data_IF_802774773361
#
_entry.id   IF_802774773361
#
_cell.length_a   1.000
_cell.length_b   1.000
_cell.length_c   1.000
_cell.angle_alpha   90.00
_cell.angle_beta   90.00
_cell.angle_gamma   90.00
#
_symmetry.space_group_name_H-M   'P 1'
#
loop_
_entity.id
_entity.type
_entity.pdbx_description
1 polymer ?
#
# COMPACT_ATOMS: atom_id res chain seq x y z
N UNK A 1 41.29 -10.67 1.12
CA UNK A 1 40.98 -10.60 -0.26
C UNK A 1 39.02 -10.93 -0.02
N UNK A 2 38.27 -10.37 0.11
CA UNK A 2 37.05 -11.02 -0.09
C UNK A 2 36.36 -9.72 -1.51
N UNK A 3 36.08 -10.30 -2.09
CA UNK A 3 35.46 -9.76 -3.45
C UNK A 3 33.88 -10.01 -3.20
N UNK A 4 33.29 -9.42 -2.22
CA UNK A 4 31.75 -9.03 -2.48
C UNK A 4 31.16 -9.08 -4.01
N UNK A 5 30.96 -9.43 -4.77
CA UNK A 5 29.84 -9.26 -6.15
C UNK A 5 28.62 -9.47 -5.64
N UNK A 6 27.94 -8.17 -5.21
CA UNK A 6 26.76 -8.37 -5.27
C UNK A 6 26.19 -7.83 -6.41
N UNK A 7 25.01 -8.48 -6.90
CA UNK A 7 24.91 -8.18 -8.41
C UNK A 7 24.72 -6.48 -8.58
N UNK A 8 25.32 -5.79 -9.51
CA UNK A 8 24.94 -5.25 -10.54
C UNK A 8 23.81 -5.41 -10.88
N UNK A 9 22.52 -5.98 -10.50
CA UNK A 9 21.42 -5.86 -11.19
C UNK A 9 20.69 -3.96 -11.87
N UNK A 10 21.32 -3.84 -12.51
CA UNK A 10 20.65 -1.74 -13.25
C UNK A 10 19.05 -2.11 -12.80
N UNK A 11 19.04 -1.91 -11.05
CA UNK A 11 18.10 -1.23 -10.92
C UNK A 11 18.16 0.28 -10.72
N UNK A 12 17.55 0.33 -12.68
CA UNK A 12 16.64 1.51 -12.21
C UNK A 12 15.81 1.06 -11.38
N UNK A 13 15.70 1.95 -10.07
CA UNK A 13 14.65 1.47 -9.27
C UNK A 13 13.65 2.68 -9.58
N UNK A 14 13.22 2.38 -10.49
CA UNK A 14 11.85 3.14 -11.27
C UNK A 14 10.82 3.14 -10.06
N UNK A 15 11.09 4.51 -9.26
CA UNK A 15 10.50 4.77 -7.88
C UNK A 15 8.63 4.65 -8.63
N UNK A 16 8.05 3.92 -7.84
CA UNK A 16 6.60 3.26 -8.48
C UNK A 16 5.96 3.35 -6.86
N UNK A 17 4.95 4.13 -7.24
CA UNK A 17 3.92 3.67 -6.17
C UNK A 17 3.06 2.41 -6.35
N UNK A 18 3.16 1.32 -4.63
CA UNK A 18 2.94 0.17 -4.29
C UNK A 18 1.70 0.05 -3.73
N UNK A 19 0.80 -0.34 -4.45
CA UNK A 19 -0.32 -0.82 -3.91
C UNK A 19 -0.60 -2.27 -3.60
N UNK A 20 -0.61 -2.25 -2.03
CA UNK A 20 -0.81 -3.81 -1.80
C UNK A 20 -2.19 -3.93 -1.56
N UNK A 21 -3.22 -5.01 -2.42
CA UNK A 21 -4.56 -5.28 -2.58
C UNK A 21 -4.80 -6.25 -1.45
N UNK A 22 -6.46 -5.83 -1.02
CA UNK A 22 -6.73 -6.50 -0.37
C UNK A 22 -6.49 -8.39 -0.58
N UNK A 23 -6.61 -8.84 -1.83
CA UNK A 23 -6.10 -10.18 -2.41
C UNK A 23 -4.83 -10.66 -2.15
N UNK A 24 -4.00 -9.49 -1.28
CA UNK A 24 -2.76 -9.88 -1.55
C UNK A 24 -1.78 -9.51 -2.61
N UNK A 25 -1.97 -8.99 -3.61
CA UNK A 25 -1.54 -9.20 -4.68
C UNK A 25 -0.86 -7.50 -4.66
N UNK A 26 0.14 -7.61 -4.87
CA UNK A 26 1.09 -5.85 -5.00
C UNK A 26 0.81 -5.34 -6.85
N UNK A 27 0.37 -3.79 -6.72
CA UNK A 27 0.07 -3.47 -7.55
C UNK A 27 1.20 -2.61 -7.98
N UNK A 28 1.55 -1.88 -8.87
CA UNK A 28 2.79 -1.09 -8.91
C UNK A 28 2.71 0.08 -10.03
N UNK A 29 2.55 1.65 -9.94
CA UNK A 29 2.44 2.49 -11.13
C UNK A 29 3.44 3.45 -10.68
N UNK A 30 3.80 3.14 -12.34
CA UNK A 30 5.32 4.53 -12.28
C UNK A 30 4.65 6.11 -12.61
N UNK A 31 3.33 6.39 -12.41
CA UNK A 31 2.75 7.24 -12.21
C UNK A 31 1.83 7.69 -11.22
N UNK A 32 1.49 9.32 -10.90
CA UNK A 32 0.13 9.08 -10.03
C UNK A 32 -0.68 8.88 -10.19
N UNK A 33 -2.09 7.62 -9.34
CA UNK A 33 -3.03 7.36 -10.07
C UNK A 33 -3.84 8.03 -8.81
N UNK A 34 -5.00 8.34 -9.07
CA UNK A 34 -6.01 8.58 -8.22
C UNK A 34 -6.77 7.89 -7.57
N UNK A 35 -7.15 7.94 -6.47
CA UNK A 35 -7.77 7.07 -5.65
C UNK A 35 -9.35 6.40 -5.56
N UNK A 36 -9.94 7.51 -6.87
CA UNK A 36 -11.16 7.34 -7.39
C UNK A 36 -11.22 6.32 -8.17
N UNK A 37 -10.09 6.83 -9.09
CA UNK A 37 -10.34 5.32 -10.46
C UNK A 37 -9.66 3.80 -10.00
N UNK A 38 -9.18 3.77 -8.61
CA UNK A 38 -8.76 2.63 -7.95
C UNK A 38 -10.07 1.95 -7.40
N UNK A 39 -10.84 3.01 -6.59
CA UNK A 39 -12.29 2.48 -6.12
C UNK A 39 -13.09 2.43 -6.78
N UNK A 40 -13.15 2.92 -8.08
CA UNK A 40 -13.98 2.52 -8.93
C UNK A 40 -14.18 1.35 -9.66
N UNK A 41 -13.38 0.21 -9.34
CA UNK A 41 -13.12 -1.15 -9.69
C UNK A 41 -13.42 -1.82 -8.30
N UNK A 42 -13.30 -1.50 -7.58
CA UNK A 42 -13.30 -2.16 -5.38
C UNK A 42 -14.24 -1.35 -4.67
N UNK A 43 -15.65 -0.68 -5.21
CA UNK A 43 -16.61 0.10 -4.04
C UNK A 43 -16.10 -0.06 -2.70
N UNK A 44 -16.85 -1.53 -2.42
CA UNK A 44 -16.67 -1.88 -1.22
C UNK A 44 -15.21 -1.63 -0.33
N UNK A 45 -14.08 -1.78 -0.49
CA UNK A 45 -12.59 -0.69 -0.23
C UNK A 45 -12.56 0.17 -0.33
N UNK A 46 -11.35 1.07 0.47
CA UNK A 46 -11.38 2.21 0.32
C UNK A 46 -9.40 2.38 0.63
N UNK A 47 -8.40 3.28 0.37
CA UNK A 47 -6.91 3.34 -0.20
C UNK A 47 -6.65 4.02 1.25
N UNK A 48 -5.44 3.81 1.81
CA UNK A 48 -5.14 4.16 2.98
C UNK A 48 -3.32 4.27 2.68
N UNK A 49 -2.54 5.52 3.04
CA UNK A 49 -1.08 5.54 3.18
C UNK A 49 -0.64 4.34 4.25
N UNK A 50 0.38 3.90 3.90
CA UNK A 50 1.18 3.24 5.21
C UNK A 50 1.76 4.14 5.95
N UNK A 51 1.89 5.36 5.59
CA UNK A 51 2.72 6.22 7.25
C UNK A 51 1.51 6.63 7.68
N UNK A 52 0.03 6.48 7.55
CA UNK A 52 -1.03 7.24 8.11
C UNK A 52 -1.44 5.73 8.94
N UNK A 53 -1.11 4.41 8.79
CA UNK A 53 -1.16 3.57 9.68
C UNK A 53 -0.37 2.99 11.11
N UNK A 54 -0.96 3.53 12.03
CA UNK A 54 -0.41 3.32 13.73
C UNK A 54 -1.16 3.00 14.11
N UNK A 55 -0.96 2.13 15.14
CA UNK A 55 -1.25 0.86 16.30
C UNK A 55 -2.25 1.59 16.76
N UNK A 56 -3.26 0.71 16.88
CA UNK A 56 -4.77 1.23 17.96
C UNK A 56 -5.41 2.54 17.64
N UNK A 57 -4.59 3.55 16.14
CA UNK A 57 -5.50 4.33 15.73
C UNK A 57 -6.36 3.83 14.54
N UNK A 58 -7.15 4.65 14.31
CA UNK A 58 -8.45 5.04 12.83
C UNK A 58 -7.38 5.42 11.27
N UNK A 59 -7.47 3.92 10.77
CA UNK A 59 -7.06 4.28 9.46
C UNK A 59 -7.75 5.55 9.00
N UNK A 60 -6.97 6.37 8.73
CA UNK A 60 -7.08 7.14 7.62
C UNK A 60 -7.83 6.91 6.06
N UNK A 61 -8.49 6.70 5.86
CA UNK A 61 -8.66 6.68 3.99
C UNK A 61 -7.75 8.19 3.29
N UNK A 62 -7.34 7.55 2.35
CA UNK A 62 -6.92 8.74 1.08
C UNK A 62 -8.46 9.12 0.54
N UNK A 63 -8.62 10.46 0.64
CA UNK A 63 -9.73 11.28 -0.26
C UNK A 63 -9.71 10.79 -1.78
N UNK A 64 -10.73 10.53 -2.48
CA UNK A 64 -10.61 10.32 -3.93
C UNK A 64 -10.06 11.20 -4.94
N UNK A 65 -9.61 12.19 -4.48
CA UNK A 65 -9.24 13.29 -5.29
C UNK A 65 -7.74 13.10 -5.12
N UNK A 66 -7.12 12.69 -4.01
CA UNK A 66 -5.97 12.52 -3.98
C UNK A 66 -5.45 10.87 -4.64
N UNK A 67 -3.49 11.34 -4.77
CA UNK A 67 -3.09 10.26 -5.71
C UNK A 67 -1.89 9.34 -5.44
N UNK A 68 -1.76 8.30 -5.77
CA UNK A 68 -0.84 7.33 -5.07
C UNK A 68 0.52 8.11 -5.70
N UNK A 69 1.62 8.52 -4.83
CA UNK A 69 2.44 8.65 -5.93
C UNK A 69 3.75 8.29 -5.42
N UNK A 70 4.51 8.13 -6.57
CA UNK A 70 5.56 6.93 -6.53
C UNK A 70 6.49 7.38 -5.62
N UNK A 71 7.06 6.54 -4.71
CA UNK A 71 8.20 5.75 -3.46
C UNK A 71 7.20 5.50 -2.54
N UNK A 72 6.04 5.42 -2.21
CA UNK A 72 5.54 5.71 -1.25
C UNK A 72 4.41 4.29 -1.06
N UNK A 73 4.40 3.72 -0.18
CA UNK A 73 3.30 2.50 0.04
C UNK A 73 1.90 2.49 0.33
N UNK A 74 0.95 1.87 -0.17
CA UNK A 74 -0.74 2.12 0.04
C UNK A 74 -1.07 0.38 0.17
N UNK A 75 -2.25 0.68 1.07
CA UNK A 75 -2.91 -0.51 1.31
C UNK A 75 -4.48 -0.45 0.48
N UNK A 76 -5.05 -1.46 0.14
CA UNK A 76 -6.22 -1.69 -0.46
C UNK A 76 -6.88 -2.48 0.95
N UNK A 77 -7.81 -1.60 1.42
CA UNK A 77 -8.82 -2.22 2.69
C UNK A 77 -10.26 -2.25 3.06
N UNK A 78 -10.66 -3.23 3.06
CA UNK A 78 -12.68 -3.59 2.93
C UNK A 78 -12.76 -2.19 3.84
N UNK A 79 -13.77 -1.70 3.70
CA UNK A 79 -14.64 -0.70 4.75
C UNK A 79 -15.03 -1.04 6.04
N UNK A 80 -15.16 -2.21 6.30
CA UNK A 80 -15.44 -2.66 7.44
C UNK A 80 -13.97 -2.20 8.33
N UNK A 81 -12.83 -2.04 8.27
CA UNK A 81 -11.89 -1.49 9.09
C UNK A 81 -11.47 0.03 8.98
N UNK A 82 -12.42 0.71 8.70
CA UNK A 82 -12.75 2.31 8.91
C UNK A 82 -13.29 2.22 10.45
N UNK A 83 -14.28 1.47 10.96
CA UNK A 83 -14.51 1.83 12.32
C UNK A 83 -14.10 0.82 12.99
N UNK A 84 -12.62 0.26 13.15
CA UNK A 84 -12.43 -0.56 13.55
C UNK A 84 -11.12 -0.03 14.29
N UNK A 85 -10.22 -0.01 15.51
CA UNK A 85 -9.44 0.09 15.94
C UNK A 85 -8.04 -0.91 15.19
N UNK A 86 -7.18 -0.17 14.89
CA UNK A 86 -6.17 -1.81 14.33
C UNK A 86 -5.58 -2.12 15.20
N UNK A 87 -6.17 -3.75 15.11
CA UNK A 87 -5.41 -4.42 16.37
C UNK A 87 -3.87 -5.63 15.78
N UNK A 88 -3.47 -5.44 16.65
CA UNK A 88 -2.35 -6.21 16.32
C UNK A 88 -2.45 -7.65 15.35
N UNK A 89 -3.73 -8.17 15.49
CA UNK A 89 -3.87 -9.41 14.49
C UNK A 89 -4.16 -8.86 13.02
N UNK A 90 -4.79 -7.74 13.19
CA UNK A 90 -4.89 -6.88 11.59
C UNK A 90 -3.74 -6.50 11.04
N UNK A 91 -2.79 -6.13 11.60
CA UNK A 91 -1.38 -5.34 11.05
C UNK A 91 -1.10 -6.87 10.85
N UNK A 92 -0.66 -7.73 11.48
CA UNK A 92 0.16 -9.04 11.32
C UNK A 92 -0.52 -9.65 9.74
N UNK A 93 -1.79 -9.68 9.58
CA UNK A 93 -2.78 -9.76 8.66
C UNK A 93 -2.12 -9.07 7.28
N UNK A 94 -2.32 -8.05 7.43
CA UNK A 94 -1.73 -6.93 6.63
C UNK A 94 0.00 -7.00 6.13
N UNK A 95 0.75 -8.03 7.21
CA UNK A 95 2.31 -7.67 7.05
C UNK A 95 2.72 -9.33 6.28
N UNK A 96 1.48 -10.23 6.49
CA UNK A 96 1.29 -11.55 5.77
C UNK A 96 0.75 -10.84 4.16
N UNK A 97 0.33 -9.93 3.57
CA UNK A 97 -0.31 -9.91 2.64
C UNK A 97 0.36 -9.36 1.45
N UNK A 98 1.71 -8.64 2.47
CA UNK A 98 2.80 -7.99 1.55
C UNK A 98 4.13 -8.66 1.19
N UNK A 99 3.49 -10.05 1.44
CA UNK A 99 5.12 -11.23 0.95
C UNK A 99 4.89 -11.47 -0.28
#
# INVERSE_FOLDING_TARGET
MGNCRSCDASRSTTVTAKLVLRDGRLQEFSWPVKVSLLLQQNPDCFICSSDEMEFDQLVAEMGGDEELQPGEVYFELPLRWRKQRLQAEDMAALAVKAV
#
